data_IF_192164953008
#
_entry.id   IF_192164953008
#
_cell.length_a   1.000
_cell.length_b   1.000
_cell.length_c   1.000
_cell.angle_alpha   90.00
_cell.angle_beta   90.00
_cell.angle_gamma   90.00
#
_symmetry.space_group_name_H-M   'P 1'
#
loop_
_entity.id
_entity.type
_entity.pdbx_description
1 polymer ?
#
# COMPACT_ATOMS: atom_id res chain seq x y z
N UNK A 1 -7.88 15.50 -24.13
CA UNK A 1 -7.08 13.88 -24.46
C UNK A 1 -5.64 14.49 -24.41
N UNK A 2 -5.40 13.65 -23.47
CA UNK A 2 -3.87 13.63 -23.54
C UNK A 2 -2.78 12.92 -25.02
N UNK A 3 -1.68 13.27 -25.22
CA UNK A 3 -0.98 12.86 -26.45
C UNK A 3 -0.56 11.68 -26.03
N UNK A 4 -0.77 10.80 -26.59
CA UNK A 4 0.07 9.66 -26.89
C UNK A 4 1.01 8.90 -26.03
N UNK A 5 1.90 9.81 -26.54
CA UNK A 5 3.35 9.22 -25.55
C UNK A 5 3.43 10.02 -24.31
N UNK A 6 2.23 10.88 -23.60
CA UNK A 6 1.98 11.08 -22.38
C UNK A 6 1.21 9.97 -21.21
N UNK A 7 0.90 8.90 -21.91
CA UNK A 7 -0.32 8.32 -21.51
C UNK A 7 0.43 6.85 -20.78
N UNK A 8 0.59 7.22 -19.53
CA UNK A 8 1.44 6.00 -19.03
C UNK A 8 1.26 4.51 -19.07
N UNK A 9 2.00 3.55 -19.71
CA UNK A 9 1.93 2.49 -19.84
C UNK A 9 1.21 1.47 -18.45
N UNK A 10 0.62 1.12 -18.07
CA UNK A 10 0.41 -0.09 -16.95
C UNK A 10 -0.08 -1.40 -17.19
N UNK A 11 0.33 -2.33 -16.01
CA UNK A 11 -0.39 -3.93 -15.82
C UNK A 11 -0.60 -3.88 -14.71
N UNK A 12 -2.46 -2.99 -14.07
CA UNK A 12 -2.79 -3.38 -13.16
C UNK A 12 -3.44 -4.59 -12.88
N UNK A 13 -3.83 -5.35 -13.81
CA UNK A 13 -3.75 -7.09 -13.29
C UNK A 13 -2.82 -7.47 -12.43
N UNK A 14 -3.14 -8.30 -11.84
CA UNK A 14 -2.28 -8.90 -10.80
C UNK A 14 -1.94 -10.25 -11.67
N UNK A 15 -0.70 -11.26 -11.86
CA UNK A 15 -0.25 -12.63 -12.08
C UNK A 15 -1.38 -13.26 -11.26
N UNK A 16 -2.09 -14.28 -11.62
CA UNK A 16 -3.23 -15.35 -10.97
C UNK A 16 -2.23 -15.91 -9.77
N UNK A 17 -0.77 -16.27 -10.47
CA UNK A 17 -0.07 -17.11 -9.31
C UNK A 17 0.00 -16.56 -8.17
N UNK A 18 -0.08 -15.26 -8.09
CA UNK A 18 0.61 -14.44 -6.75
C UNK A 18 -0.40 -14.15 -6.03
N UNK A 19 -1.96 -14.25 -6.36
CA UNK A 19 -3.17 -13.97 -5.50
C UNK A 19 -3.54 -15.21 -5.14
N UNK A 20 -3.83 -14.23 -3.77
CA UNK A 20 -4.19 -15.25 -2.56
C UNK A 20 -5.87 -14.79 -1.99
N UNK A 21 -7.15 -15.57 -2.09
CA UNK A 21 -8.12 -15.29 -1.47
C UNK A 21 -8.53 -15.91 -0.10
N UNK A 22 -8.82 -15.10 0.58
CA UNK A 22 -9.36 -15.31 2.07
C UNK A 22 -10.63 -14.59 2.49
N UNK A 23 -11.71 -15.02 2.63
CA UNK A 23 -12.80 -14.47 3.41
C UNK A 23 -12.92 -13.16 2.49
N UNK A 24 -13.08 -12.30 2.73
CA UNK A 24 -13.29 -10.73 2.13
C UNK A 24 -11.94 -10.18 1.79
N UNK A 25 -10.83 -11.15 1.62
CA UNK A 25 -9.60 -10.49 1.50
C UNK A 25 -9.27 -10.94 0.17
N UNK A 26 -8.42 -9.90 -0.89
CA UNK A 26 -7.79 -10.46 -1.43
C UNK A 26 -6.24 -9.98 -1.42
N UNK A 27 -5.41 -10.90 -1.30
CA UNK A 27 -3.66 -10.48 -1.16
C UNK A 27 -3.19 -11.11 -2.48
N UNK A 28 -2.32 -10.00 -2.61
CA UNK A 28 -1.31 -10.43 -3.88
C UNK A 28 0.16 -10.11 -3.34
N UNK A 29 0.65 -11.13 -3.93
CA UNK A 29 2.46 -11.25 -3.34
C UNK A 29 2.77 -10.53 -5.03
N UNK A 30 3.34 -9.31 -4.49
CA UNK A 30 4.34 -8.85 -5.54
C UNK A 30 5.92 -9.32 -5.54
N UNK A 31 6.13 -9.28 -4.56
CA UNK A 31 7.31 -9.74 -4.31
C UNK A 31 7.68 -10.56 -3.12
N UNK A 32 9.24 -11.03 -2.90
CA UNK A 32 9.05 -11.73 -1.36
C UNK A 32 8.62 -10.71 0.44
N UNK A 33 8.86 -9.81 -0.43
CA UNK A 33 8.24 -8.46 0.80
C UNK A 33 7.58 -7.25 0.02
N UNK A 34 6.88 -7.60 -0.39
CA UNK A 34 5.89 -6.59 -1.18
C UNK A 34 4.78 -7.01 -1.25
N UNK A 35 3.25 -6.49 -0.73
CA UNK A 35 2.43 -7.49 -0.32
C UNK A 35 1.23 -6.39 -0.64
N UNK A 36 0.05 -6.11 -1.66
CA UNK A 36 -1.15 -5.53 -1.49
C UNK A 36 -2.04 -6.38 -0.65
N UNK A 37 -2.82 -5.69 0.10
CA UNK A 37 -4.15 -6.19 1.15
C UNK A 37 -5.05 -5.76 0.32
N UNK A 38 -6.00 -6.49 -0.02
CA UNK A 38 -7.41 -5.54 -0.28
C UNK A 38 -8.75 -6.46 0.32
N UNK A 39 -9.97 -5.02 0.88
CA UNK A 39 -10.81 -5.93 1.68
C UNK A 39 -12.20 -5.36 0.97
N UNK A 40 -13.04 -5.96 0.30
CA UNK A 40 -13.92 -6.11 0.20
C UNK A 40 -15.28 -6.96 0.47
N UNK A 41 -16.20 -6.43 1.04
CA UNK A 41 -17.33 -7.29 1.73
C UNK A 41 -18.49 -8.06 0.59
N UNK A 42 -17.87 -7.28 -0.36
CA UNK A 42 -19.01 -7.49 -1.60
C UNK A 42 -17.86 -8.60 -2.79
N UNK A 43 -17.03 -8.39 -2.14
CA UNK A 43 -15.67 -9.29 -3.35
C UNK A 43 -15.72 -8.66 -4.92
N UNK A 44 -15.89 -7.40 -5.01
CA UNK A 44 -15.23 -6.62 -5.44
C UNK A 44 -13.75 -5.78 -5.75
N UNK A 45 -12.95 -6.19 -6.57
CA UNK A 45 -11.63 -6.09 -6.25
C UNK A 45 -11.57 -4.70 -7.97
N UNK A 46 -10.78 -3.71 -7.76
CA UNK A 46 -10.41 -3.49 -8.70
C UNK A 46 -9.26 -3.81 -10.05
N UNK A 47 -9.09 -4.07 -10.75
CA UNK A 47 -7.56 -4.71 -11.33
C UNK A 47 -7.61 -3.11 -12.64
N UNK A 48 -7.63 -2.40 -11.52
CA UNK A 48 -7.35 -0.92 -12.62
C UNK A 48 -6.30 -0.01 -11.82
N UNK A 49 -5.27 -0.10 -12.94
CA UNK A 49 -3.90 0.97 -11.65
C UNK A 49 -4.61 2.41 -11.48
N UNK A 50 -3.92 2.82 -10.08
CA UNK A 50 -3.83 3.75 -9.63
C UNK A 50 -3.37 4.55 -9.77
N UNK A 51 -3.26 5.83 -8.97
CA UNK A 51 -1.92 6.94 -9.31
C UNK A 51 -0.86 6.77 -8.16
N UNK A 52 -0.55 5.27 -7.52
CA UNK A 52 -0.08 4.77 -6.41
C UNK A 52 0.72 3.72 -6.62
N UNK A 53 -0.25 2.46 -7.48
CA UNK A 53 -0.27 1.27 -8.10
C UNK A 53 0.13 1.29 -9.89
N UNK A 54 0.49 1.22 -10.79
CA UNK A 54 0.75 1.25 -12.35
C UNK A 54 1.08 -0.39 -12.61
N UNK A 55 1.73 -1.04 -11.95
CA UNK A 55 2.26 -2.31 -12.24
C UNK A 55 1.91 -3.58 -10.84
N UNK A 56 0.91 -4.53 -11.44
CA UNK A 56 0.66 -5.90 -10.47
C UNK A 56 1.01 -7.01 -11.49
N UNK A 57 1.26 -6.94 -12.56
CA UNK A 57 1.68 -8.25 -13.88
C UNK A 57 3.10 -8.55 -13.13
N UNK A 58 3.51 -8.91 -11.76
CA UNK A 58 4.50 -9.40 -11.46
C UNK A 58 4.84 -10.88 -11.84
N UNK A 59 6.16 -11.46 -11.94
CA UNK A 59 6.71 -12.58 -12.00
C UNK A 59 6.25 -13.77 -11.32
N UNK A 60 6.11 -14.89 -10.84
CA UNK A 60 5.54 -15.44 -10.13
C UNK A 60 6.44 -15.80 -9.24
N UNK A 61 5.96 -15.23 -7.67
CA UNK A 61 6.64 -15.19 -6.49
C UNK A 61 6.24 -16.71 -5.92
N UNK A 62 7.26 -17.91 -5.21
CA UNK A 62 7.10 -18.57 -4.62
C UNK A 62 7.03 -18.68 -2.69
N UNK A 63 5.47 -18.40 -2.37
CA UNK A 63 5.31 -18.87 -1.47
C UNK A 63 4.40 -19.59 -1.13
N UNK A 64 3.88 -19.97 0.86
CA UNK A 64 3.36 -21.07 1.33
C UNK A 64 1.90 -20.32 1.66
N UNK A 65 0.64 -21.14 1.71
CA UNK A 65 -0.58 -20.24 2.55
C UNK A 65 -0.65 -21.57 3.63
N UNK A 66 -0.93 -21.07 4.69
CA UNK A 66 -1.26 -21.70 5.53
C UNK A 66 -2.73 -20.79 6.52
N UNK A 67 -3.78 -21.47 6.43
CA UNK A 67 -5.06 -20.58 7.61
C UNK A 67 -4.90 -21.91 8.28
N UNK A 68 -5.19 -20.41 9.41
CA UNK A 68 -4.92 -20.52 10.83
C UNK A 68 -6.77 -19.94 11.53
N UNK A 69 -6.55 -20.72 12.86
CA UNK A 69 -7.97 -19.73 13.20
C UNK A 69 -8.48 -19.00 13.37
N UNK A 70 -7.77 -17.65 13.21
CA UNK A 70 -8.22 -16.15 13.06
C UNK A 70 -7.52 -15.13 12.58
N UNK A 71 -7.06 -15.98 11.21
CA UNK A 71 -6.96 -15.74 9.88
C UNK A 71 -5.77 -16.52 8.47
N UNK A 72 -5.20 -15.78 7.75
CA UNK A 72 -4.12 -16.46 7.09
C UNK A 72 -2.35 -15.87 7.31
N UNK A 73 -1.64 -17.45 7.22
CA UNK A 73 -0.01 -16.72 7.16
C UNK A 73 0.25 -17.09 5.74
N UNK A 74 0.45 -16.42 4.91
CA UNK A 74 1.70 -16.21 3.49
C UNK A 74 2.80 -16.12 3.60
N UNK A 75 3.73 -17.02 3.50
CA UNK A 75 5.04 -17.52 3.82
C UNK A 75 5.73 -17.22 3.01
N UNK A 76 6.75 -16.43 2.28
CA UNK A 76 7.83 -16.55 1.33
C UNK A 76 9.09 -17.05 1.45
N UNK A 77 10.31 -16.43 0.91
CA UNK A 77 11.31 -16.82 1.02
C UNK A 77 12.45 -15.68 2.21
N UNK A 78 11.67 -14.41 2.65
CA UNK A 78 11.82 -13.78 3.12
C UNK A 78 11.18 -12.84 4.14
N UNK A 79 10.12 -13.51 4.00
CA UNK A 79 9.02 -12.62 5.37
C UNK A 79 7.74 -13.48 5.55
N UNK A 80 7.40 -13.43 6.40
CA UNK A 80 5.89 -14.02 7.00
C UNK A 80 4.75 -12.78 7.06
N UNK A 81 3.78 -13.30 6.04
CA UNK A 81 2.30 -12.36 6.50
C UNK A 81 1.57 -13.02 7.43
N UNK A 82 1.23 -12.04 8.26
CA UNK A 82 -0.18 -12.33 8.98
C UNK A 82 -0.98 -11.42 8.43
N UNK A 83 -2.39 -11.92 7.81
CA UNK A 83 -3.33 -11.40 7.33
C UNK A 83 -4.63 -11.72 8.67
N UNK A 84 -5.08 -11.36 9.78
CA UNK A 84 -6.33 -11.53 10.89
C UNK A 84 -7.32 -11.16 9.88
N UNK A 85 -8.59 -11.82 10.84
CA UNK A 85 -10.11 -11.60 10.65
C UNK A 85 -10.19 -10.21 10.80
N UNK A 86 -10.23 -9.75 11.97
CA UNK A 86 -9.75 -8.57 12.47
C UNK A 86 -8.58 -7.82 11.84
N UNK A 87 -8.31 -6.84 10.57
CA UNK A 87 -7.16 -6.52 10.06
C UNK A 87 -6.21 -6.12 10.91
N UNK A 88 -6.73 -5.30 12.80
CA UNK A 88 -5.61 -4.61 13.16
C UNK A 88 -4.78 -5.62 14.02
N UNK A 89 -5.49 -6.74 14.26
CA UNK A 89 -4.24 -7.88 14.49
C UNK A 89 -3.32 -8.58 13.52
N UNK A 90 -3.05 -8.32 12.32
CA UNK A 90 -2.41 -8.23 11.41
C UNK A 90 -0.65 -8.10 11.62
N UNK A 91 -0.08 -8.79 11.10
CA UNK A 91 1.67 -8.35 11.34
C UNK A 91 2.41 -8.95 9.85
N UNK A 92 3.93 -8.65 9.79
CA UNK A 92 4.48 -9.44 9.31
C UNK A 92 5.72 -8.82 10.24
N UNK A 93 6.60 -10.57 9.93
CA UNK A 93 7.42 -10.74 10.39
C UNK A 93 9.10 -10.07 9.68
N UNK A 94 9.40 -9.19 10.67
CA UNK A 94 10.76 -8.81 10.40
C UNK A 94 11.88 -8.48 11.40
N UNK A 95 12.71 -9.39 10.85
CA UNK A 95 13.99 -9.88 11.65
C UNK A 95 13.53 -11.06 13.04
N UNK A 96 12.46 -11.97 13.05
CA UNK A 96 11.84 -12.27 13.81
C UNK A 96 11.12 -12.03 14.95
N UNK A 97 10.32 -10.52 14.58
CA UNK A 97 10.05 -10.09 14.92
C UNK A 97 8.70 -9.84 14.55
N UNK A 98 7.43 -9.98 15.23
CA UNK A 98 6.06 -9.48 14.79
C UNK A 98 5.69 -8.18 14.51
N UNK A 99 6.14 -7.24 13.37
CA UNK A 99 5.33 -5.78 13.76
C UNK A 99 4.21 -5.83 13.09
N UNK A 100 3.18 -5.28 13.68
CA UNK A 100 2.25 -4.71 13.43
C UNK A 100 2.00 -3.84 12.28
N UNK A 101 0.66 -4.32 11.24
CA UNK A 101 0.62 -3.50 9.91
C UNK A 101 -0.13 -2.00 9.98
N UNK A 102 0.63 -1.38 10.29
CA UNK A 102 0.25 -0.18 10.57
C UNK A 102 1.25 0.89 10.59
N UNK A 103 0.87 1.96 10.23
CA UNK A 103 1.54 3.77 9.79
C UNK A 103 1.79 4.38 10.99
N UNK A 104 1.45 4.23 12.40
CA UNK A 104 1.69 4.52 13.99
C UNK A 104 3.07 4.85 13.90
N UNK A 105 4.14 3.87 13.15
CA UNK A 105 5.86 4.08 13.21
C UNK A 105 6.38 4.56 12.21
N UNK A 106 5.60 5.10 11.03
CA UNK A 106 6.15 6.33 10.19
C UNK A 106 6.75 7.26 10.10
N UNK A 107 7.97 7.26 10.02
CA UNK A 107 8.65 8.78 10.54
C UNK A 107 7.99 9.56 9.22
N UNK A 108 7.62 10.90 9.84
CA UNK A 108 7.13 11.95 9.36
C UNK A 108 7.64 12.23 8.15
N UNK A 109 7.47 13.27 7.00
CA UNK A 109 7.92 13.95 6.04
C UNK A 109 8.38 14.77 6.35
N UNK A 110 9.23 16.04 5.04
CA UNK A 110 9.83 17.09 5.51
C UNK A 110 8.90 18.18 5.20
N UNK A 111 9.07 19.39 5.94
CA UNK A 111 9.16 20.76 5.21
C UNK A 111 9.41 21.12 3.73
N UNK A 112 8.21 21.24 2.99
CA UNK A 112 8.41 21.66 1.72
C UNK A 112 8.40 22.81 1.42
N UNK A 113 8.79 23.77 0.48
CA UNK A 113 9.10 24.71 0.24
C UNK A 113 8.10 25.57 -0.63
N UNK A 114 7.23 24.87 -1.24
CA UNK A 114 5.96 24.80 -1.63
C UNK A 114 4.54 24.50 -0.66
N UNK A 115 5.07 24.19 0.09
CA UNK A 115 3.38 23.99 1.01
C UNK A 115 3.14 25.84 1.68
N UNK A 116 1.89 25.68 2.04
CA UNK A 116 1.57 27.22 2.46
C UNK A 116 1.85 27.98 3.88
N UNK A 117 2.99 26.70 4.46
CA UNK A 117 3.27 27.36 5.48
C UNK A 117 4.59 27.93 5.05
N UNK A 118 5.48 28.02 3.67
CA UNK A 118 6.56 28.35 3.03
C UNK A 118 6.74 29.93 3.18
N UNK A 119 7.70 30.24 3.89
CA UNK A 119 8.03 31.65 3.85
C UNK A 119 7.61 32.71 5.10
N UNK A 120 6.53 31.88 5.87
CA UNK A 120 5.86 32.58 7.06
C UNK A 120 6.41 32.45 8.68
N UNK A 121 7.05 31.52 8.75
CA UNK A 121 7.49 30.83 9.95
C UNK A 121 8.35 32.20 10.63
N UNK A 122 7.92 32.84 10.97
CA UNK A 122 8.61 34.22 11.80
C UNK A 122 9.84 33.18 12.73
N UNK A 123 10.99 33.42 12.67
CA UNK A 123 12.35 33.00 13.76
C UNK A 123 11.82 33.28 15.47
N UNK A 124 10.52 34.61 15.41
CA UNK A 124 10.58 34.76 16.61
C UNK A 124 9.47 33.88 17.62
N UNK A 125 9.10 33.03 16.40
CA UNK A 125 7.41 32.12 17.16
C UNK A 125 8.48 31.20 17.96
N UNK A 126 8.64 31.13 19.38
CA UNK A 126 9.14 30.36 20.33
C UNK A 126 8.69 28.64 20.02
N UNK A 127 7.41 28.64 19.29
CA UNK A 127 7.32 27.16 18.57
C UNK A 127 6.80 27.07 17.31
N UNK A 128 7.17 27.50 16.18
CA UNK A 128 6.36 27.33 15.42
C UNK A 128 5.62 25.90 14.93
N UNK A 129 4.32 25.52 14.44
CA UNK A 129 4.02 24.06 14.56
C UNK A 129 3.63 23.97 12.82
N UNK A 130 4.46 23.05 12.64
CA UNK A 130 4.15 22.32 11.12
C UNK A 130 3.30 21.36 10.63
N UNK A 131 2.19 21.02 10.66
CA UNK A 131 1.74 19.66 10.26
C UNK A 131 2.67 18.82 9.05
N UNK A 132 3.27 18.19 9.15
CA UNK A 132 4.30 17.38 8.87
C UNK A 132 3.20 15.92 8.29
N UNK A 133 3.00 16.06 6.91
CA UNK A 133 2.93 14.37 6.52
C UNK A 133 3.06 13.08 6.87
N UNK A 134 2.91 11.68 6.80
CA UNK A 134 2.84 10.75 7.24
C UNK A 134 3.63 10.31 5.90
N UNK A 135 4.92 10.02 6.14
CA UNK A 135 6.21 9.39 5.13
C UNK A 135 5.45 7.50 5.44
N UNK A 136 6.29 7.13 4.19
CA UNK A 136 5.85 5.60 3.90
C UNK A 136 7.06 5.17 4.62
N UNK A 137 8.52 5.65 4.98
CA UNK A 137 9.34 4.63 5.66
C UNK A 137 9.00 4.61 7.28
N UNK A 138 9.50 3.62 7.80
CA UNK A 138 9.14 3.26 9.23
C UNK A 138 10.50 3.19 10.04
N UNK A 139 10.70 2.96 10.69
CA UNK A 139 11.80 2.56 11.60
C UNK A 139 11.47 0.75 11.98
N UNK A 140 10.61 0.48 12.24
CA UNK A 140 10.17 -0.94 12.40
C UNK A 140 10.52 -1.45 11.23
N UNK A 141 10.81 -1.54 9.81
CA UNK A 141 10.70 -2.27 9.18
C UNK A 141 9.70 -2.81 8.24
N UNK A 142 8.91 -2.16 8.86
CA UNK A 142 7.09 -2.59 7.58
C UNK A 142 6.67 -0.77 7.40
N UNK A 143 6.81 -0.72 6.05
CA UNK A 143 5.81 0.47 5.58
C UNK A 143 4.37 0.26 4.89
N UNK A 144 3.60 0.89 5.18
CA UNK A 144 2.48 0.83 4.52
C UNK A 144 1.85 2.20 3.78
N UNK A 145 1.58 1.95 2.54
CA UNK A 145 0.97 2.60 1.47
C UNK A 145 -0.82 2.74 1.44
N UNK A 146 -1.60 3.54 2.03
CA UNK A 146 -2.74 3.92 1.90
C UNK A 146 -3.40 3.80 0.36
N UNK A 147 -3.59 3.21 -0.65
CA UNK A 147 -4.14 3.92 -1.98
C UNK A 147 -5.57 3.46 -1.84
N UNK A 148 -6.54 3.50 -0.70
CA UNK A 148 -8.07 3.79 -0.60
C UNK A 148 -8.60 4.97 -1.24
N UNK A 149 -7.83 5.70 -1.25
CA UNK A 149 -7.99 7.01 -1.66
C UNK A 149 -7.37 7.79 -2.77
N UNK A 150 -5.99 6.95 -3.55
CA UNK A 150 -5.57 7.12 -4.86
C UNK A 150 -7.01 7.05 -6.04
N UNK A 151 -6.91 7.90 -6.70
CA UNK A 151 -7.20 7.97 -8.45
C UNK A 151 -6.99 6.85 -8.83
N UNK A 152 -8.39 6.33 -9.55
CA UNK A 152 -7.72 5.08 -10.83
C UNK A 152 -7.24 6.50 -12.11
N UNK A 153 -6.14 5.52 -12.84
CA UNK A 153 -5.68 5.90 -13.83
C UNK A 153 -6.14 5.54 -15.54
N UNK A 154 -7.13 5.76 -15.97
CA UNK A 154 -7.40 5.77 -17.43
C UNK A 154 -6.66 5.03 -17.56
N UNK A 155 -7.33 4.43 -19.08
CA UNK A 155 -6.76 3.72 -20.47
C UNK A 155 -6.10 4.53 -21.30
N UNK A 156 -6.98 6.54 -21.23
CA UNK A 156 -6.53 7.49 -21.67
C UNK A 156 -6.27 8.30 -21.57
N UNK A 157 -5.15 8.33 -20.31
CA UNK A 157 -4.63 8.89 -18.94
C UNK A 157 -5.63 9.77 -18.39
N UNK A 158 -7.16 9.43 -18.01
CA UNK A 158 -7.77 10.28 -17.32
C UNK A 158 -7.91 9.82 -16.17
N UNK A 159 -7.64 10.86 -14.97
CA UNK A 159 -8.07 10.17 -13.45
C UNK A 159 -9.19 10.20 -13.77
N UNK A 160 -9.64 8.80 -12.82
CA UNK A 160 -11.21 9.02 -12.31
C UNK A 160 -11.27 8.70 -10.75
N UNK A 161 -12.65 8.93 -10.31
CA UNK A 161 -12.64 8.43 -8.45
C UNK A 161 -12.68 7.05 -8.38
N UNK A 162 -12.58 6.08 -8.12
CA UNK A 162 -12.58 4.90 -7.58
C UNK A 162 -14.14 4.79 -7.20
N UNK A 163 -15.35 4.02 -7.97
CA UNK A 163 -16.43 3.57 -7.58
C UNK A 163 -16.17 2.97 -6.20
N UNK A 164 -17.60 4.00 -5.04
CA UNK A 164 -17.71 3.28 -4.00
C UNK A 164 -18.51 2.14 -3.54
#
# INVERSE_FOLDING_TARGET
MLDKHLIAKTSPKANPLNVVTYKDYRITVLFDRLFRIEKSDKGLFTDEATQSVWFRDMPAVNFTVEELEDGIMIITDKTELFVADEYKKSYAAVNGKNVPLTNKGNLKGTYRTLDGYCGSVSLSDDHPTCPLEEGVCSRTGVAIIDDRESLILGKDGDLKDRLK
#
